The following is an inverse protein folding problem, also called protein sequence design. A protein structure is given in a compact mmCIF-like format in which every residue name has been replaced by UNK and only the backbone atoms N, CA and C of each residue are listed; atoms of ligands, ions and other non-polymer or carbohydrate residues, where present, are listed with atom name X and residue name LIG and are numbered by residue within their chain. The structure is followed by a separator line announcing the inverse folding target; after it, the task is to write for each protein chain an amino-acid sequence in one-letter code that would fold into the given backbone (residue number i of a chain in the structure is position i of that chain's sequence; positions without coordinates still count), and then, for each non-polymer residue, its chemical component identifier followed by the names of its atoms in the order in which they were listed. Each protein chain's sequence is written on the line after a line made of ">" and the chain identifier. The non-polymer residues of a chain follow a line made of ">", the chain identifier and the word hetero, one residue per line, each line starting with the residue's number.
data_IF_056795391011
#
_entry.id   IF_056795391011
#
_cell.length_a   1.000
_cell.length_b   1.000
_cell.length_c   1.000
_cell.angle_alpha   90.00
_cell.angle_beta   90.00
_cell.angle_gamma   90.00
#
_symmetry.space_group_name_H-M   'P 1'
#
loop_
_entity.id
_entity.type
_entity.pdbx_description
1 polymer ?
#
# COMPACT_ATOMS: atom_id res chain seq x y z
N UNK A 1 -15.03 10.09 28.88
CA UNK A 1 -13.92 9.09 28.44
C UNK A 1 -14.50 7.78 28.40
N UNK A 2 -14.55 6.76 27.22
CA UNK A 2 -14.34 5.31 27.78
C UNK A 2 -13.56 4.52 27.58
N UNK A 3 -12.76 3.73 28.31
CA UNK A 3 -11.47 2.89 28.36
C UNK A 3 -12.01 1.57 27.73
N UNK A 4 -11.48 0.80 26.30
CA UNK A 4 -12.06 -0.22 25.63
C UNK A 4 -10.21 -0.86 26.09
N UNK A 5 -10.45 -1.64 26.79
CA UNK A 5 -9.25 -3.03 27.02
C UNK A 5 -9.58 -4.15 26.36
N UNK A 6 -8.22 -3.85 25.31
CA UNK A 6 -8.03 -5.12 24.01
C UNK A 6 -6.89 -6.20 24.37
N UNK A 7 -6.79 -7.50 24.37
CA UNK A 7 -6.01 -8.32 24.21
C UNK A 7 -6.00 -8.56 22.63
N UNK A 8 -4.75 -8.61 22.67
CA UNK A 8 -3.78 -8.96 21.33
C UNK A 8 -2.58 -9.38 21.61
N UNK A 9 -2.29 -10.34 20.61
CA UNK A 9 -0.92 -11.19 20.66
C UNK A 9 0.40 -10.46 20.94
N UNK A 10 1.60 -11.19 21.47
CA UNK A 10 2.52 -10.64 21.49
C UNK A 10 3.50 -10.17 19.63
N UNK A 11 2.74 -11.00 19.19
CA UNK A 11 3.21 -11.15 17.50
C UNK A 11 2.48 -9.78 16.75
N UNK A 12 1.52 -9.50 17.05
CA UNK A 12 0.36 -8.15 16.49
C UNK A 12 1.21 -7.29 17.61
N UNK A 13 1.42 -7.20 18.38
CA UNK A 13 2.11 -5.99 19.51
C UNK A 13 3.38 -5.84 18.65
N UNK A 14 4.07 -6.52 18.15
CA UNK A 14 5.17 -6.16 17.58
C UNK A 14 5.44 -5.98 16.04
N UNK A 15 4.25 -6.49 15.34
CA UNK A 15 3.94 -5.84 14.01
C UNK A 15 3.83 -4.76 14.24
N UNK A 16 2.66 -4.33 14.82
CA UNK A 16 2.26 -2.87 14.75
C UNK A 16 3.10 -1.91 15.79
N UNK A 17 4.35 -2.47 16.19
CA UNK A 17 5.36 -1.87 16.88
C UNK A 17 4.10 -1.09 17.89
N UNK A 18 3.63 -1.58 18.52
CA UNK A 18 2.74 -1.16 19.80
C UNK A 18 3.62 -0.99 20.67
N UNK A 19 4.61 -0.29 21.50
CA UNK A 19 5.22 -0.74 22.85
C UNK A 19 4.69 0.17 24.18
N UNK A 20 3.76 0.32 23.95
CA UNK A 20 2.59 1.31 24.90
C UNK A 20 2.04 0.43 25.84
N UNK A 21 2.04 0.39 27.12
CA UNK A 21 0.66 -0.42 27.62
C UNK A 21 -0.81 0.19 27.82
N UNK A 22 -0.45 1.76 27.29
CA UNK A 22 -1.46 2.80 26.69
C UNK A 22 -1.14 3.56 25.68
N UNK A 23 -2.88 4.07 25.00
CA UNK A 23 -2.32 5.03 24.03
C UNK A 23 -3.46 5.23 23.67
N UNK A 24 -3.83 6.76 23.24
CA UNK A 24 -4.90 7.18 22.85
C UNK A 24 -5.54 6.43 21.66
N UNK A 25 -6.74 6.39 20.81
CA UNK A 25 -7.57 5.99 20.15
C UNK A 25 -7.04 6.20 18.58
N UNK A 26 -7.05 7.72 18.48
CA UNK A 26 -6.70 8.11 17.13
C UNK A 26 -5.69 7.58 16.83
N UNK A 27 -4.38 7.54 17.68
CA UNK A 27 -2.74 6.83 17.58
C UNK A 27 -2.95 5.28 17.25
N UNK A 28 -3.92 4.74 17.75
CA UNK A 28 -3.97 3.35 17.50
C UNK A 28 -4.56 3.58 16.09
N UNK A 29 -5.89 4.16 15.65
CA UNK A 29 -6.14 4.00 14.61
C UNK A 29 -4.60 4.19 13.21
N UNK A 30 -3.98 5.36 13.70
CA UNK A 30 -3.17 5.90 12.43
C UNK A 30 -1.88 4.69 12.55
N UNK A 31 -1.58 4.19 13.60
CA UNK A 31 -0.64 2.92 13.01
C UNK A 31 -1.48 1.71 12.47
N UNK A 32 -2.65 1.24 12.74
CA UNK A 32 -3.26 0.59 11.73
C UNK A 32 -2.91 1.07 10.41
N UNK A 33 -3.92 2.00 10.09
CA UNK A 33 -3.98 2.56 8.53
C UNK A 33 -2.36 2.39 7.86
N UNK A 34 -1.30 2.89 8.64
CA UNK A 34 0.18 3.14 8.20
C UNK A 34 0.83 1.39 7.93
N UNK A 35 -0.04 0.45 8.58
CA UNK A 35 0.53 -1.05 8.45
C UNK A 35 -0.40 -1.35 7.02
N UNK A 36 -1.70 -1.05 7.15
CA UNK A 36 -2.48 -1.40 5.61
C UNK A 36 -2.29 -0.39 4.67
N UNK A 37 -1.57 1.06 4.73
CA UNK A 37 -0.67 1.10 3.78
C UNK A 37 0.33 0.56 3.16
N UNK A 38 1.32 -0.31 3.79
CA UNK A 38 2.90 -0.70 3.87
C UNK A 38 1.97 -1.73 3.06
N UNK A 39 0.98 -3.17 3.52
CA UNK A 39 0.50 -4.12 3.37
C UNK A 39 0.04 -3.51 1.41
N UNK A 40 -0.76 -2.32 1.26
CA UNK A 40 -1.20 -2.32 0.07
C UNK A 40 0.15 -1.81 -0.82
N UNK A 41 0.99 -1.36 -0.20
CA UNK A 41 2.52 -0.88 -1.26
C UNK A 41 3.24 -1.94 -1.78
N UNK A 42 3.05 -3.19 -0.82
CA UNK A 42 3.87 -4.05 -0.94
C UNK A 42 3.12 -5.21 -2.17
N UNK A 43 1.60 -5.29 -1.78
CA UNK A 43 0.87 -6.02 -3.39
C UNK A 43 0.89 -5.08 -4.15
N UNK A 44 1.33 -3.99 -4.16
CA UNK A 44 1.84 -2.65 -6.00
C UNK A 44 2.99 -3.17 -6.36
N UNK A 45 3.51 -3.58 -5.51
CA UNK A 45 5.06 -3.63 -5.83
C UNK A 45 4.74 -5.13 -6.37
N UNK A 46 4.69 -6.09 -5.57
CA UNK A 46 4.29 -7.55 -6.13
C UNK A 46 3.89 -7.76 -7.87
N UNK A 47 2.80 -6.87 -7.95
CA UNK A 47 2.35 -6.81 -9.44
C UNK A 47 3.25 -5.93 -10.21
N UNK A 48 3.71 -4.95 -9.98
CA UNK A 48 4.71 -4.58 -10.98
C UNK A 48 5.92 -5.21 -11.29
N UNK A 49 6.14 -6.29 -10.62
CA UNK A 49 7.22 -7.30 -10.31
C UNK A 49 6.83 -8.40 -11.60
N UNK A 50 5.33 -8.98 -11.04
CA UNK A 50 4.93 -10.18 -11.93
C UNK A 50 4.32 -9.49 -13.19
N UNK A 51 3.88 -8.12 -13.56
CA UNK A 51 3.61 -7.66 -14.87
C UNK A 51 4.86 -7.12 -15.57
N UNK A 52 6.09 -7.09 -15.36
CA UNK A 52 7.57 -6.79 -16.02
C UNK A 52 7.15 -5.04 -15.66
N UNK A 53 6.20 -4.55 -15.17
CA UNK A 53 6.32 -2.89 -14.70
C UNK A 53 7.92 -2.53 -14.19
N UNK A 54 8.11 -3.20 -13.32
CA UNK A 54 9.59 -2.47 -12.40
C UNK A 54 10.49 -2.76 -13.03
N UNK A 55 10.70 -3.58 -14.16
CA UNK A 55 11.93 -3.20 -15.12
C UNK A 55 11.67 -1.98 -16.61
N UNK A 56 10.09 -1.97 -16.82
CA UNK A 56 9.90 -1.14 -17.72
C UNK A 56 10.85 0.20 -17.96
N UNK A 57 11.36 0.58 -19.24
CA UNK A 57 12.46 1.73 -18.88
C UNK A 57 11.27 2.78 -19.60
N UNK A 58 11.50 4.26 -19.56
CA UNK A 58 10.74 5.36 -19.35
C UNK A 58 10.28 5.42 -21.17
N UNK A 59 11.12 5.27 -21.96
CA UNK A 59 10.89 5.11 -23.33
C UNK A 59 9.86 4.12 -23.75
N UNK A 60 9.97 2.76 -23.43
CA UNK A 60 9.00 1.79 -23.41
C UNK A 60 7.47 1.77 -22.72
N UNK A 61 7.82 3.10 -21.78
CA UNK A 61 6.69 3.42 -20.97
C UNK A 61 5.55 3.98 -22.21
N UNK A 62 6.54 5.18 -22.70
CA UNK A 62 6.40 6.71 -23.90
C UNK A 62 5.93 5.88 -24.70
N UNK A 63 6.80 5.04 -25.10
CA UNK A 63 5.75 4.04 -26.61
C UNK A 63 4.93 3.64 -26.27
N UNK A 64 4.63 2.99 -25.67
CA UNK A 64 2.61 2.52 -25.04
C UNK A 64 2.13 3.13 -25.00
N UNK A 65 2.71 4.33 -24.24
CA UNK A 65 1.16 5.41 -23.98
C UNK A 65 1.25 6.30 -25.21
N UNK A 66 2.17 6.55 -25.81
CA UNK A 66 1.63 6.53 -27.21
C UNK A 66 0.88 5.73 -28.44
N UNK A 67 1.36 4.96 -28.20
CA UNK A 67 0.50 3.42 -29.06
C UNK A 67 -1.03 4.07 -28.58
N UNK A 68 -1.57 3.54 -27.29
CA UNK A 68 -2.51 3.51 -26.72
C UNK A 68 -3.57 4.65 -27.19
N UNK A 69 -2.88 5.43 -26.77
CA UNK A 69 -3.11 7.34 -27.81
C UNK A 69 -3.53 7.44 -29.43
N UNK A 70 -2.53 6.71 -30.26
CA UNK A 70 -3.02 6.83 -31.56
C UNK A 70 -3.92 5.84 -31.69
N UNK A 71 -4.03 5.20 -30.78
CA UNK A 71 -5.18 3.88 -31.55
C UNK A 71 -6.63 4.53 -30.77
N UNK A 72 -6.28 5.25 -29.60
CA UNK A 72 -8.02 5.84 -29.33
C UNK A 72 -8.19 7.21 -30.66
N UNK A 73 -7.01 7.38 -31.01
CA UNK A 73 -7.56 8.43 -31.94
C UNK A 73 -7.95 7.96 -33.32
N UNK A 74 -8.12 6.65 -33.60
CA UNK A 74 -8.30 6.08 -34.76
C UNK A 74 -9.97 5.15 -34.33
N UNK A 75 -10.34 5.48 -33.22
CA UNK A 75 -11.87 4.89 -32.41
C UNK A 75 -12.88 6.17 -32.63
N UNK A 76 -13.12 7.21 -34.21
CA UNK A 76 -13.59 8.05 -34.44
C UNK A 76 -14.56 7.49 -35.97
#
# INVERSE_FOLDING_TARGET
>A
MRTLSIAISDIDCNKFHIKKDNMDFPDLVKIVSMELDRQNLDECVKLAEKYGLSTMTMDEITDEVKAVRRDAKNCH
#
